data_IF_454648982586
#
_entry.id   IF_454648982586
#
_cell.length_a   1.000
_cell.length_b   1.000
_cell.length_c   1.000
_cell.angle_alpha   90.00
_cell.angle_beta   90.00
_cell.angle_gamma   90.00
#
_symmetry.space_group_name_H-M   'P 1'
#
loop_
_entity.id
_entity.type
_entity.pdbx_description
1 polymer ?
#
# COMPACT_ATOMS: atom_id res chain seq x y z
N UNK A 1 -15.79 12.50 -6.74
CA UNK A 1 -14.31 12.15 -5.65
C UNK A 1 -14.79 11.75 -4.87
N UNK A 2 -14.22 10.64 -4.32
CA UNK A 2 -14.43 9.99 -3.05
C UNK A 2 -13.72 10.55 -1.78
N UNK A 3 -12.83 10.98 -1.82
CA UNK A 3 -12.19 11.41 -0.58
C UNK A 3 -12.71 12.57 -0.32
N UNK A 4 -13.01 13.75 -1.18
CA UNK A 4 -14.51 15.04 -0.94
C UNK A 4 -15.22 14.16 0.00
N UNK A 5 -15.77 13.92 -0.40
CA UNK A 5 -17.34 12.99 0.10
C UNK A 5 -17.02 12.31 1.06
N UNK A 6 -16.28 11.77 1.40
CA UNK A 6 -15.57 11.01 2.69
C UNK A 6 -15.82 12.13 3.80
N UNK A 7 -14.75 13.22 3.37
CA UNK A 7 -14.25 13.90 4.35
C UNK A 7 -15.41 15.24 4.44
N UNK A 8 -16.31 15.45 3.54
CA UNK A 8 -17.13 16.16 3.57
C UNK A 8 -18.46 15.96 4.02
N UNK A 9 -19.19 14.35 4.20
CA UNK A 9 -19.87 13.48 4.53
C UNK A 9 -20.44 13.63 6.22
N UNK A 10 -20.95 14.03 6.58
CA UNK A 10 -21.31 14.03 8.21
C UNK A 10 -21.89 12.40 8.33
N UNK A 11 -22.18 11.79 7.76
CA UNK A 11 -23.80 10.76 7.72
C UNK A 11 -22.75 9.16 8.00
N UNK A 12 -21.40 8.98 7.30
CA UNK A 12 -20.65 7.64 7.50
C UNK A 12 -19.42 8.20 7.88
N UNK A 13 -18.94 8.12 8.91
CA UNK A 13 -17.66 8.52 10.02
C UNK A 13 -16.77 7.29 10.04
N UNK A 14 -15.90 7.58 8.59
CA UNK A 14 -14.67 6.61 8.68
C UNK A 14 -13.67 7.59 9.51
N UNK A 15 -13.48 6.78 10.15
CA UNK A 15 -12.41 7.31 11.26
C UNK A 15 -11.36 7.69 10.36
N UNK A 16 -10.47 9.29 10.94
CA UNK A 16 -9.33 9.68 10.16
C UNK A 16 -8.15 8.84 9.80
N UNK A 17 -7.83 7.71 10.72
CA UNK A 17 -7.08 6.67 10.34
C UNK A 17 -7.41 5.62 9.59
N UNK A 18 -8.94 5.17 9.01
CA UNK A 18 -9.24 4.41 8.13
C UNK A 18 -9.70 4.97 6.25
N UNK A 19 -9.46 6.46 6.88
CA UNK A 19 -9.48 7.11 5.23
C UNK A 19 -7.48 7.06 4.94
N UNK A 20 -6.98 7.67 6.25
CA UNK A 20 -5.37 7.35 5.79
C UNK A 20 -5.00 5.77 4.97
N UNK A 21 -5.57 4.83 6.46
CA UNK A 21 -5.02 3.56 5.65
C UNK A 21 -5.61 3.50 4.72
N UNK A 22 -7.02 3.40 3.77
CA UNK A 22 -7.80 3.34 2.31
C UNK A 22 -6.89 4.21 1.42
N UNK A 23 -6.57 5.31 1.28
CA UNK A 23 -6.26 6.05 0.51
C UNK A 23 -4.72 6.50 0.33
N UNK A 24 -4.08 6.15 1.41
CA UNK A 24 -2.56 6.62 1.84
C UNK A 24 -2.87 8.07 1.48
N UNK A 25 -1.30 8.48 0.72
CA UNK A 25 -0.80 9.51 0.05
C UNK A 25 -1.07 9.51 -1.62
N UNK A 26 -2.50 9.15 -1.76
CA UNK A 26 -2.93 9.51 -3.04
C UNK A 26 -3.28 10.79 -3.21
N UNK A 27 -2.94 11.84 -2.72
CA UNK A 27 -3.39 13.20 -2.94
C UNK A 27 -1.80 13.97 -3.20
N UNK A 28 -0.62 13.39 -2.75
CA UNK A 28 0.80 13.44 -3.23
C UNK A 28 0.95 13.11 -4.60
N UNK A 29 0.24 11.74 -4.62
CA UNK A 29 0.19 11.09 -5.99
C UNK A 29 -0.64 11.97 -7.56
N UNK A 30 -1.49 12.38 -6.72
CA UNK A 30 -2.62 13.29 -7.98
C UNK A 30 -1.53 14.78 -8.36
N UNK A 31 -1.33 15.29 -6.91
CA UNK A 31 -0.63 16.56 -7.47
C UNK A 31 0.88 16.37 -7.72
N UNK A 32 1.57 15.93 -8.09
CA UNK A 32 2.65 15.70 -8.48
C UNK A 32 2.50 14.94 -10.00
N UNK A 33 1.43 14.10 -10.14
CA UNK A 33 1.41 13.98 -11.21
C UNK A 33 0.64 14.84 -12.25
N UNK A 34 -0.26 15.59 -11.91
CA UNK A 34 -0.40 16.92 -12.36
C UNK A 34 0.71 17.95 -12.83
N UNK A 35 1.92 17.80 -11.83
CA UNK A 35 2.70 18.70 -12.52
C UNK A 35 3.61 17.57 -13.48
N UNK A 36 3.83 16.75 -13.50
CA UNK A 36 4.37 15.98 -14.58
C UNK A 36 3.58 16.00 -15.60
N UNK A 37 2.13 16.22 -15.66
CA UNK A 37 1.17 15.93 -17.02
C UNK A 37 1.75 17.47 -17.83
N UNK A 38 1.37 18.65 -16.85
CA UNK A 38 2.05 19.99 -17.15
C UNK A 38 3.48 20.00 -17.73
N UNK A 39 4.31 19.24 -17.46
CA UNK A 39 5.41 19.60 -17.73
C UNK A 39 5.38 18.56 -19.18
N UNK A 40 4.84 17.48 -19.25
CA UNK A 40 5.08 16.29 -20.38
C UNK A 40 3.84 17.62 -21.69
N UNK A 41 2.88 18.09 -21.06
CA UNK A 41 2.59 18.95 -22.44
C UNK A 41 3.02 20.26 -23.18
N UNK A 42 3.84 20.28 -22.38
CA UNK A 42 5.24 21.37 -22.87
C UNK A 42 6.64 20.83 -23.66
N UNK A 43 5.72 19.53 -23.95
CA UNK A 43 7.30 18.60 -24.53
C UNK A 43 7.05 18.72 -25.94
N UNK A 44 5.27 18.96 -26.62
CA UNK A 44 5.04 18.85 -27.75
C UNK A 44 5.55 17.97 -28.86
N UNK A 45 5.40 16.90 -27.91
CA UNK A 45 5.67 15.20 -28.06
C UNK A 45 7.22 15.06 -28.81
N UNK A 46 8.07 15.89 -28.76
CA UNK A 46 9.68 15.45 -28.71
C UNK A 46 9.95 14.82 -27.52
N UNK A 47 10.37 13.47 -28.28
CA UNK A 47 10.88 11.52 -27.18
C UNK A 47 12.42 12.71 -26.22
N UNK A 48 13.01 13.54 -26.31
CA UNK A 48 14.01 13.84 -25.79
C UNK A 48 13.61 15.12 -24.77
N UNK A 49 12.80 15.63 -25.04
CA UNK A 49 12.01 16.81 -23.71
C UNK A 49 10.90 15.59 -22.74
N UNK A 50 10.30 14.64 -23.05
CA UNK A 50 9.56 13.84 -22.81
C UNK A 50 10.78 13.36 -21.57
N UNK A 51 11.16 12.68 -22.12
CA UNK A 51 12.23 11.83 -21.16
C UNK A 51 13.19 12.92 -20.09
N UNK A 52 14.02 14.40 -20.38
CA UNK A 52 14.26 15.02 -19.65
C UNK A 52 13.38 15.40 -18.49
N UNK A 53 11.93 15.38 -18.33
CA UNK A 53 10.64 15.56 -17.57
C UNK A 53 11.27 13.91 -16.57
N UNK A 54 11.15 13.08 -16.54
CA UNK A 54 11.76 12.06 -15.96
C UNK A 54 12.92 11.96 -14.80
N UNK A 55 13.78 12.52 -15.80
CA UNK A 55 15.46 12.27 -14.89
C UNK A 55 15.13 13.91 -13.90
N UNK A 56 14.82 14.55 -14.38
CA UNK A 56 14.23 15.77 -13.61
C UNK A 56 13.66 15.70 -12.54
N UNK A 57 12.55 15.28 -12.58
CA UNK A 57 11.28 14.40 -11.71
C UNK A 57 12.03 13.53 -10.57
N UNK A 58 12.74 12.41 -10.76
CA UNK A 58 14.04 11.32 -10.54
C UNK A 58 13.68 11.09 -8.61
N UNK A 59 13.93 12.17 -8.49
CA UNK A 59 13.55 12.10 -7.10
C UNK A 59 12.15 12.57 -6.25
N UNK A 60 11.26 12.75 -6.65
CA UNK A 60 9.97 12.76 -6.35
C UNK A 60 9.17 11.56 -6.56
N UNK A 61 9.11 10.46 -7.23
CA UNK A 61 9.03 9.79 -7.60
C UNK A 61 9.17 8.55 -5.97
N UNK A 62 9.67 8.86 -5.47
CA UNK A 62 9.95 8.37 -3.65
C UNK A 62 8.14 8.18 -3.19
N UNK A 63 7.63 9.37 -3.73
CA UNK A 63 6.15 8.70 -2.78
C UNK A 63 5.26 8.00 -3.87
N UNK A 64 5.69 7.25 -4.29
CA UNK A 64 4.90 6.05 -5.32
C UNK A 64 5.61 4.76 -3.92
N UNK A 65 6.85 5.00 -3.53
CA UNK A 65 7.34 4.03 -2.52
C UNK A 65 6.61 4.13 -1.53
N UNK A 66 5.86 4.86 -0.79
CA UNK A 66 4.89 5.38 0.47
C UNK A 66 3.84 4.18 -0.07
N UNK A 67 3.41 4.66 -1.60
CA UNK A 67 1.83 4.52 -1.48
C UNK A 67 2.12 2.98 -1.58
N UNK A 68 2.74 1.99 -2.69
CA UNK A 68 3.06 0.50 -2.66
C UNK A 68 3.46 -0.19 -1.72
N UNK A 69 4.18 0.53 -0.42
CA UNK A 69 4.51 0.13 0.39
C UNK A 69 3.05 -0.08 1.75
N UNK A 70 1.99 1.04 1.65
CA UNK A 70 0.85 0.55 1.91
C UNK A 70 0.02 0.23 1.37
N UNK A 71 0.02 -0.14 -0.14
CA UNK A 71 -1.36 -0.66 -1.07
C UNK A 71 -1.81 -1.50 0.32
N UNK A 72 -0.99 -2.82 0.44
CA UNK A 72 -1.93 -4.11 1.32
C UNK A 72 -2.90 -3.94 1.78
N UNK A 73 -2.50 -2.03 2.97
CA UNK A 73 -3.12 -1.50 4.21
C UNK A 73 -4.37 -1.09 3.13
N UNK A 74 -4.77 -0.70 2.07
CA UNK A 74 -5.78 -0.23 1.29
C UNK A 74 -6.42 -1.26 0.88
N UNK A 75 -6.12 -2.14 0.91
CA UNK A 75 -6.69 -2.74 0.19
C UNK A 75 -7.67 -3.78 1.55
N UNK A 76 -6.77 -4.23 2.73
CA UNK A 76 -7.12 -4.30 3.92
C UNK A 76 -8.50 -3.31 4.03
N UNK A 77 -8.10 -2.08 4.09
CA UNK A 77 -9.46 -1.10 4.71
C UNK A 77 -10.50 -1.34 4.21
N UNK A 78 -10.18 -1.59 2.43
CA UNK A 78 -11.47 -1.83 1.95
C UNK A 78 -12.31 -2.66 2.15
N UNK A 79 -11.53 -4.01 2.10
CA UNK A 79 -12.60 -4.99 2.43
C UNK A 79 -12.88 -5.26 4.04
N UNK A 80 -12.22 -4.02 4.91
CA UNK A 80 -12.98 -4.00 6.21
C UNK A 80 -14.49 -3.37 6.04
N UNK A 81 -14.32 -2.23 5.17
CA UNK A 81 -15.31 -0.87 4.89
C UNK A 81 -16.51 -2.47 3.84
N UNK A 82 -16.00 -2.74 3.03
CA UNK A 82 -17.29 -3.79 2.55
C UNK A 82 -17.85 -4.98 3.25
N UNK A 83 -17.82 -5.34 4.72
CA UNK A 83 -17.81 -6.27 5.41
C UNK A 83 -19.64 -4.98 6.15
N UNK A 84 -19.06 -4.03 6.12
CA UNK A 84 -20.10 -3.24 6.81
C UNK A 84 -21.19 -2.88 6.05
N UNK A 85 -22.36 -3.14 6.08
CA UNK A 85 -23.78 -2.78 5.07
C UNK A 85 -24.10 -1.51 4.92
N UNK A 86 -23.43 -1.03 5.80
CA UNK A 86 -23.73 1.11 5.54
C UNK A 86 -22.61 1.51 4.64
N UNK A 87 -21.85 1.22 4.61
CA UNK A 87 -20.13 1.77 3.95
C UNK A 87 -20.03 0.97 2.72
N UNK A 88 -20.53 -0.82 2.53
CA UNK A 88 -20.80 -1.13 1.24
C UNK A 88 -21.66 -0.50 0.58
N UNK A 89 -23.09 -0.05 1.01
CA UNK A 89 -23.93 0.65 0.21
C UNK A 89 -23.18 2.22 -0.62
N UNK A 90 -22.53 2.90 0.52
CA UNK A 90 -22.17 3.99 0.52
C UNK A 90 -21.24 4.16 -1.36
N UNK A 91 -20.15 2.96 -1.04
CA UNK A 91 -19.42 2.83 -1.59
C UNK A 91 -19.88 2.60 -3.41
N UNK A 92 -21.21 2.12 -3.37
CA UNK A 92 -21.93 1.36 -4.12
C UNK A 92 -22.57 2.42 -4.88
N UNK A 93 -23.52 3.44 -4.01
CA UNK A 93 -24.32 4.89 -4.48
C UNK A 93 -22.94 5.46 -4.97
N UNK A 94 -21.53 5.88 -4.30
CA UNK A 94 -21.27 6.84 -4.94
C UNK A 94 -20.43 6.09 -6.13
N UNK A 95 -20.06 4.96 -6.28
CA UNK A 95 -19.77 4.56 -7.48
C UNK A 95 -20.40 4.65 -9.02
N UNK A 96 -21.79 4.51 -8.38
CA UNK A 96 -22.84 4.93 -9.06
C UNK A 96 -23.40 6.30 -9.81
N UNK A 97 -23.03 7.47 -8.41
CA UNK A 97 -22.69 9.03 -8.80
C UNK A 97 -21.63 9.12 -9.95
N UNK A 98 -20.81 8.45 -9.64
CA UNK A 98 -19.50 9.04 -10.27
C UNK A 98 -19.94 8.27 -11.69
N UNK A 99 -20.82 7.20 -12.05
CA UNK A 99 -20.47 6.65 -13.26
C UNK A 99 -19.44 6.07 -13.43
N UNK A 100 -19.00 4.93 -12.22
CA UNK A 100 -17.34 4.81 -12.79
C UNK A 100 -17.80 3.44 -13.17
N UNK A 101 -16.92 3.20 -14.03
CA UNK A 101 -17.07 1.41 -14.56
C UNK A 101 -16.89 0.36 -14.27
N UNK A 102 -15.71 0.95 -12.99
CA UNK A 102 -15.14 0.10 -11.98
C UNK A 102 -15.11 0.50 -10.65
N UNK A 103 -14.94 -1.05 -9.44
CA UNK A 103 -15.18 -0.40 -8.18
C UNK A 103 -13.86 0.43 -7.60
N UNK A 104 -14.21 0.41 -6.53
CA UNK A 104 -12.76 1.83 -5.77
C UNK A 104 -11.63 1.05 -5.93
N UNK A 105 -11.68 -0.15 -5.52
CA UNK A 105 -9.59 -0.91 -5.44
C UNK A 105 -9.38 -0.89 -6.28
N UNK A 106 -10.21 -1.01 -8.02
CA UNK A 106 -9.33 -1.42 -9.20
C UNK A 106 -8.76 0.29 -9.39
N UNK A 107 -9.19 1.51 -9.14
CA UNK A 107 -8.67 2.92 -9.36
C UNK A 107 -7.53 2.75 -7.93
N UNK A 108 -7.49 2.14 -7.09
CA UNK A 108 -6.30 2.31 -5.83
C UNK A 108 -5.32 1.49 -6.32
N UNK A 109 -4.99 0.76 -7.31
CA UNK A 109 -4.50 -0.03 -7.69
C UNK A 109 -3.42 0.53 -9.38
N UNK A 110 -4.13 1.68 -9.78
CA UNK A 110 -3.81 2.17 -10.91
C UNK A 110 -1.95 3.19 -10.60
N UNK A 111 -2.20 3.58 -9.24
CA UNK A 111 -0.59 4.20 -9.24
C UNK A 111 0.60 3.41 -8.70
N UNK A 112 0.24 1.68 -8.71
CA UNK A 112 0.72 0.92 -8.51
C UNK A 112 1.35 0.11 -10.27
N UNK A 113 0.39 0.32 -10.42
CA UNK A 113 0.00 0.03 -11.87
C UNK A 113 1.18 1.19 -12.92
N UNK A 114 0.73 2.45 -12.68
CA UNK A 114 1.68 3.28 -13.34
C UNK A 114 2.75 3.21 -13.45
N UNK A 115 3.67 3.24 -12.24
CA UNK A 115 4.86 3.35 -11.83
C UNK A 115 6.17 2.50 -12.73
N UNK A 116 5.45 1.02 -12.64
CA UNK A 116 6.19 -0.15 -13.57
C UNK A 116 5.43 -0.29 -14.67
N UNK A 117 5.55 1.45 -15.50
CA UNK A 117 4.78 1.37 -16.80
C UNK A 117 5.47 2.34 -17.59
N UNK A 118 6.28 3.31 -17.03
CA UNK A 118 7.01 4.28 -17.61
C UNK A 118 8.28 4.17 -17.84
N UNK A 119 9.27 3.18 -17.42
CA UNK A 119 10.02 2.30 -18.09
C UNK A 119 9.90 1.98 -18.97
N UNK A 120 8.86 1.32 -19.32
CA UNK A 120 8.35 0.36 -20.39
C UNK A 120 8.44 1.38 -21.51
N UNK A 121 7.29 2.78 -21.14
CA UNK A 121 7.12 3.27 -22.46
C UNK A 121 8.27 4.35 -22.97
N UNK A 122 9.45 4.77 -21.74
CA UNK A 122 10.33 5.33 -22.20
C UNK A 122 10.87 4.50 -23.10
N UNK A 123 11.08 3.16 -22.78
CA UNK A 123 12.13 2.12 -23.89
C UNK A 123 11.50 2.21 -25.69
N UNK A 124 10.32 2.01 -25.40
CA UNK A 124 9.60 2.07 -26.61
C UNK A 124 9.63 3.45 -27.21
N UNK A 125 9.66 4.45 -26.88
CA UNK A 125 10.06 5.76 -27.32
C UNK A 125 11.73 5.75 -27.86
N UNK A 126 12.70 4.64 -26.93
CA UNK A 126 14.17 4.54 -27.50
C UNK A 126 14.18 3.71 -28.56
N UNK A 127 13.26 2.25 -29.28
CA UNK A 127 13.03 2.03 -30.09
C UNK A 127 12.29 1.95 -31.59
N UNK A 128 12.10 3.42 -31.49
CA UNK A 128 11.78 3.80 -31.98
C UNK A 128 12.42 5.37 -32.38
N UNK A 129 13.54 5.89 -31.80
CA UNK A 129 14.48 6.91 -31.82
C UNK A 129 15.58 6.97 -32.28
N UNK A 130 16.14 7.68 -33.03
CA UNK A 130 17.06 7.65 -34.00
C UNK A 130 18.36 7.67 -33.07
N UNK A 131 19.56 6.53 -33.00
CA UNK A 131 20.41 6.30 -32.25
C UNK A 131 21.68 7.53 -32.44
N UNK A 132 21.60 7.84 -33.95
CA UNK A 132 22.31 9.08 -34.00
C UNK A 132 22.20 10.94 -34.24
N UNK A 133 20.68 10.82 -33.70
CA UNK A 133 20.25 12.07 -33.25
C UNK A 133 20.53 12.39 -32.05
N UNK A 134 21.28 13.76 -31.46
CA UNK A 134 21.32 14.48 -30.49
C UNK A 134 20.38 14.06 -29.15
N UNK A 135 20.53 13.61 -28.26
CA UNK A 135 19.84 13.27 -27.32
C UNK A 135 19.32 12.00 -26.70
N UNK A 136 19.85 11.04 -27.28
CA UNK A 136 19.34 9.34 -27.30
C UNK A 136 20.13 9.12 -25.99
N UNK A 137 21.02 9.76 -25.50
CA UNK A 137 21.53 9.59 -23.99
C UNK A 137 20.68 10.20 -23.08
N UNK A 138 20.02 10.90 -23.04
CA UNK A 138 19.18 11.07 -22.45
C UNK A 138 17.65 10.32 -22.11
N UNK A 139 17.52 9.92 -23.21
CA UNK A 139 16.56 9.04 -23.25
C UNK A 139 16.86 7.66 -22.39
N UNK A 140 18.09 6.84 -22.65
CA UNK A 140 18.76 5.99 -21.91
C UNK A 140 18.61 6.60 -20.51
N UNK A 141 19.18 7.10 -20.10
CA UNK A 141 19.58 8.17 -18.79
C UNK A 141 17.88 7.66 -18.28
N UNK A 142 17.14 7.88 -18.67
CA UNK A 142 15.36 8.06 -18.00
C UNK A 142 15.13 6.50 -18.07
N UNK A 143 15.43 5.92 -18.92
CA UNK A 143 15.08 4.47 -18.83
C UNK A 143 15.73 3.84 -17.89
N UNK A 144 17.00 4.04 -17.84
CA UNK A 144 18.05 3.77 -16.54
C UNK A 144 17.12 4.30 -14.86
N UNK A 145 16.92 5.33 -15.01
CA UNK A 145 16.37 5.99 -13.70
C UNK A 145 14.76 5.66 -13.25
N UNK A 146 14.47 5.01 -14.36
CA UNK A 146 13.30 4.54 -14.52
C UNK A 146 12.78 3.10 -13.75
N UNK A 147 13.80 2.46 -14.33
CA UNK A 147 14.06 0.92 -13.87
C UNK A 147 14.17 0.98 -12.86
N UNK A 148 15.46 2.14 -11.91
CA UNK A 148 15.99 2.08 -10.67
C UNK A 148 14.89 2.19 -9.80
N UNK A 149 13.92 3.15 -10.15
CA UNK A 149 12.70 3.56 -9.26
C UNK A 149 11.60 2.45 -9.46
N UNK A 150 11.53 1.35 -10.33
CA UNK A 150 10.46 0.51 -10.26
C UNK A 150 11.22 -0.78 -9.35
N UNK A 151 12.48 -1.16 -9.00
CA UNK A 151 13.05 -1.94 -8.88
C UNK A 151 13.40 -1.27 -7.47
N UNK A 152 13.47 -0.22 -7.17
CA UNK A 152 13.70 0.56 -5.51
C UNK A 152 12.16 -0.01 -4.61
N UNK A 153 11.54 0.57 -5.63
CA UNK A 153 9.95 0.05 -4.68
C UNK A 153 9.50 -1.13 -4.80
N UNK A 154 9.63 -1.99 -5.78
CA UNK A 154 9.99 -3.34 -5.02
C UNK A 154 10.78 -4.15 -4.60
N UNK A 155 11.73 -4.00 -4.06
CA UNK A 155 12.89 -3.99 -3.08
C UNK A 155 12.41 -3.50 -1.47
N UNK A 156 11.57 -2.26 -1.84
CA UNK A 156 11.15 -1.54 -0.33
C UNK A 156 9.78 -2.48 -0.06
N UNK A 157 8.91 -2.72 -1.00
CA UNK A 157 7.75 -3.59 -0.60
C UNK A 157 8.55 -5.21 -0.61
N UNK A 158 9.40 -5.63 -0.52
CA UNK A 158 9.28 -7.14 -0.11
C UNK A 158 10.34 -6.55 1.49
N UNK A 159 11.58 -5.70 1.62
CA UNK A 159 11.62 -5.51 2.97
C UNK A 159 10.62 -5.37 4.21
N UNK A 160 9.57 -4.59 3.90
CA UNK A 160 8.26 -4.23 4.16
C UNK A 160 7.48 -5.37 4.49
N UNK A 161 6.94 -6.28 4.03
CA UNK A 161 6.32 -7.60 4.15
C UNK A 161 7.56 -8.35 4.99
N UNK A 162 8.42 -8.36 4.86
CA UNK A 162 9.94 -9.56 5.25
C UNK A 162 9.65 -8.58 6.91
N UNK A 163 9.70 -7.83 7.15
CA UNK A 163 9.61 -7.02 8.54
C UNK A 163 8.37 -7.15 9.23
N UNK A 164 6.97 -7.21 8.18
CA UNK A 164 5.35 -7.32 8.87
C UNK A 164 5.31 -8.57 9.61
N UNK A 165 6.30 -9.81 8.57
CA UNK A 165 6.07 -11.23 9.32
C UNK A 165 6.86 -11.54 10.55
N UNK A 166 8.00 -10.70 10.14
CA UNK A 166 9.09 -11.28 11.53
C UNK A 166 8.56 -10.43 13.01
N UNK A 167 7.49 -8.81 12.74
CA UNK A 167 7.11 -8.74 14.19
C UNK A 167 5.79 -9.67 14.29
N UNK A 168 5.00 -10.02 13.61
CA UNK A 168 3.39 -11.13 13.97
C UNK A 168 4.44 -12.50 14.80
N UNK A 169 5.71 -12.80 13.76
CA UNK A 169 6.02 -14.17 14.78
C UNK A 169 6.49 -13.66 16.04
N UNK A 170 6.84 -13.05 16.60
CA UNK A 170 7.38 -12.10 17.59
C UNK A 170 6.85 -12.00 18.70
N UNK A 171 5.34 -11.44 18.09
CA UNK A 171 4.42 -11.17 18.44
C UNK A 171 3.06 -12.58 19.09
N UNK A 172 3.36 -13.67 18.47
CA UNK A 172 3.26 -15.18 18.99
C UNK A 172 3.84 -15.48 19.74
N UNK A 173 5.38 -15.62 19.88
CA UNK A 173 6.09 -16.04 20.42
C UNK A 173 5.81 -15.33 22.00
N UNK A 174 5.74 -14.58 22.17
CA UNK A 174 5.70 -13.72 23.52
C UNK A 174 4.08 -13.95 23.88
N UNK A 175 3.25 -13.83 23.49
CA UNK A 175 2.16 -14.24 23.76
C UNK A 175 1.86 -15.77 24.09
N UNK A 176 3.00 -16.48 23.49
CA UNK A 176 3.09 -18.16 24.70
C UNK A 176 4.26 -18.01 25.49
N UNK A 177 5.10 -17.03 25.53
CA UNK A 177 5.32 -17.13 26.83
C UNK A 177 4.84 -16.68 28.00
N UNK A 178 4.24 -15.76 27.91
CA UNK A 178 2.54 -15.52 28.72
C UNK A 178 2.13 -16.63 29.71
N UNK A 179 1.73 -17.55 29.10
CA UNK A 179 1.01 -19.08 29.70
C UNK A 179 2.02 -19.80 29.70
N UNK A 180 3.04 -19.89 31.44
CA UNK A 180 3.60 -21.08 32.25
C UNK A 180 2.08 -21.58 33.22
N UNK A 181 2.58 -22.69 33.40
CA UNK A 181 1.35 -23.23 33.63
C UNK A 181 1.80 -23.34 35.52
N UNK A 182 1.08 -22.95 36.51
CA UNK A 182 1.45 -23.03 37.96
C UNK A 182 0.89 -24.74 38.08
N UNK A 183 1.71 -25.68 37.99
CA UNK A 183 1.45 -27.01 38.48
C UNK A 183 3.06 -27.24 38.62
N UNK A 184 3.76 -27.48 39.88
CA UNK A 184 4.71 -27.96 41.04
C UNK A 184 4.54 -26.89 42.20
N UNK A 185 4.36 -27.68 43.28
CA UNK A 185 4.45 -26.98 44.50
C UNK A 185 3.98 -27.64 45.49
N UNK A 186 3.99 -28.48 45.97
CA UNK A 186 3.76 -29.18 47.31
C UNK A 186 3.66 -28.70 48.55
N UNK A 187 2.51 -29.28 49.24
CA UNK A 187 2.58 -29.26 50.60
C UNK A 187 2.02 -30.70 50.93
N UNK A 188 2.91 -31.22 51.90
CA UNK A 188 2.80 -32.05 53.26
C UNK A 188 1.79 -32.11 54.05
N UNK A 189 0.93 -32.90 54.82
CA UNK A 189 0.10 -32.72 56.09
C UNK A 189 -0.07 -33.99 56.16
N UNK A 190 0.59 -34.47 57.60
CA UNK A 190 0.11 -36.01 58.04
C UNK A 190 -0.58 -35.74 59.52
N UNK A 191 -1.44 -36.62 59.27
CA UNK A 191 -1.76 -37.36 61.20
C UNK A 191 -3.18 -36.69 61.31
N UNK A 192 -3.89 -37.63 61.70
CA UNK A 192 -5.16 -37.90 62.88
C UNK A 192 -6.52 -38.05 61.83
N UNK A 193 -6.82 -39.19 62.34
CA UNK A 193 -6.78 -40.43 63.62
C UNK A 193 -8.08 -40.85 64.05
N UNK A 194 -9.27 -41.86 63.57
CA UNK A 194 -10.33 -42.48 64.10
C UNK A 194 -11.28 -43.19 63.47
N UNK A 195 -10.93 -44.68 63.71
CA UNK A 195 -12.15 -45.38 63.47
C UNK A 195 -13.21 -45.33 64.44
N UNK A 196 -14.51 -46.31 64.53
CA UNK A 196 -14.99 -46.94 64.29
C UNK A 196 -16.08 -47.73 63.75
N UNK A 197 -16.19 -48.81 62.80
CA UNK A 197 -16.33 -49.80 62.65
C UNK A 197 -17.63 -50.17 63.01
N UNK A 198 -18.31 -51.75 61.87
CA UNK A 198 -19.08 -53.00 62.45
C UNK A 198 -20.32 -52.72 60.68
N UNK A 199 -20.11 -53.41 59.60
CA UNK A 199 -20.76 -54.51 59.35
C UNK A 199 -20.51 -55.92 59.17
N UNK A 200 -21.08 -56.93 59.14
CA UNK A 200 -21.15 -57.81 59.06
C UNK A 200 -20.36 -59.10 59.38
#
# INVERSE_FOLDING_TARGET
>A
DYLAHIIDGCELSLRPEQVCALFGNIEDIYEFNSELLQALDRCESDPVAVARCFVIKSEYFEIYTQYCTNYPNSVAALTDCMRSQSLSQFFRERQASLKSSLPLGSYLLKPVQRILKYHLLLQEILKHFDPQQPGSQVVEEAICTMTGVAWYINEMKRRHEHSVRLQLLGVRSGALAGRTPELLGVRSGALAGRTPELLG
#
